data_IF_733640590398
#
_entry.id   IF_733640590398
#
_cell.length_a   1.000
_cell.length_b   1.000
_cell.length_c   1.000
_cell.angle_alpha   90.00
_cell.angle_beta   90.00
_cell.angle_gamma   90.00
#
_symmetry.space_group_name_H-M   'P 1'
#
loop_
_entity.id
_entity.type
_entity.pdbx_description
1 polymer ?
#
# COMPACT_ATOMS: atom_id res chain seq x y z
N UNK A 1 -14.60 -5.58 15.78
CA UNK A 1 -14.91 -6.50 15.10
C UNK A 1 -13.52 -6.91 14.02
N UNK A 2 -12.96 -8.33 13.88
CA UNK A 2 -12.09 -8.29 13.13
C UNK A 2 -12.53 -8.21 11.95
N UNK A 3 -11.70 -7.27 11.01
CA UNK A 3 -11.53 -7.40 9.97
C UNK A 3 -11.24 -7.94 8.75
N UNK A 4 -11.64 -9.06 8.72
CA UNK A 4 -11.14 -9.69 7.17
C UNK A 4 -9.98 -9.15 6.33
N UNK A 5 -8.82 -9.97 5.97
CA UNK A 5 -8.44 -9.30 4.91
C UNK A 5 -8.98 -10.02 3.51
N UNK A 6 -8.84 -8.67 2.90
CA UNK A 6 -9.53 -8.69 1.44
C UNK A 6 -9.27 -9.99 0.41
N UNK A 7 -7.42 -10.03 0.69
CA UNK A 7 -6.59 -10.74 -0.36
C UNK A 7 -6.36 -12.11 0.14
N UNK A 8 -6.67 -12.54 1.51
CA UNK A 8 -6.33 -14.02 2.07
C UNK A 8 -7.25 -14.47 3.19
N UNK A 9 -8.10 -13.61 3.61
CA UNK A 9 -9.39 -14.25 4.23
C UNK A 9 -8.93 -14.50 5.82
N UNK A 10 -7.53 -13.72 6.29
CA UNK A 10 -7.15 -14.06 7.40
C UNK A 10 -6.99 -12.87 8.40
N UNK A 11 -6.91 -12.89 9.29
CA UNK A 11 -6.54 -11.36 10.17
C UNK A 11 -4.96 -10.29 10.30
N UNK A 12 -5.10 -10.08 9.03
CA UNK A 12 -4.12 -9.65 8.25
C UNK A 12 -4.28 -8.15 8.73
N UNK A 13 -5.70 -7.35 8.68
CA UNK A 13 -5.82 -5.99 8.93
C UNK A 13 -5.79 -5.62 10.06
N UNK A 14 -6.08 -4.74 10.78
CA UNK A 14 -5.99 -4.57 12.48
C UNK A 14 -6.58 -2.69 12.47
N UNK A 15 -6.70 -2.37 12.98
CA UNK A 15 -7.09 -1.28 13.23
C UNK A 15 -6.34 0.10 13.53
N UNK A 16 -6.19 1.06 13.00
CA UNK A 16 -5.40 1.91 13.05
C UNK A 16 -4.64 2.09 14.06
N UNK A 17 -5.49 2.21 15.48
CA UNK A 17 -4.91 2.39 16.73
C UNK A 17 -3.64 0.94 17.20
N UNK A 18 -4.56 0.07 16.58
CA UNK A 18 -3.88 -1.71 17.43
C UNK A 18 -2.54 -1.32 16.23
N UNK A 19 -2.42 -0.71 15.57
CA UNK A 19 -1.33 -0.70 14.58
C UNK A 19 0.08 0.09 14.78
N UNK A 20 -0.67 1.73 15.52
CA UNK A 20 -0.03 2.34 15.75
C UNK A 20 0.61 2.40 17.22
N UNK A 21 -0.31 1.80 18.27
CA UNK A 21 0.73 1.12 19.58
C UNK A 21 1.02 -0.16 19.69
N UNK A 22 1.89 -0.42 18.93
CA UNK A 22 2.67 -1.85 18.53
C UNK A 22 3.63 -1.39 17.73
N UNK A 23 3.71 -0.30 16.92
CA UNK A 23 4.64 0.57 15.84
C UNK A 23 6.03 -0.01 16.15
N UNK A 24 6.08 0.72 17.20
CA UNK A 24 7.42 0.84 17.86
C UNK A 24 8.21 -0.70 18.21
N UNK A 25 7.67 -1.45 18.61
CA UNK A 25 7.82 -2.51 19.06
C UNK A 25 7.68 -4.11 18.11
N UNK A 26 7.41 -3.86 16.64
CA UNK A 26 7.32 -4.85 15.73
C UNK A 26 7.77 -5.42 15.25
N UNK A 27 9.17 -4.52 15.05
CA UNK A 27 10.64 -4.54 14.27
C UNK A 27 11.51 -4.67 15.43
N UNK A 28 11.84 -4.28 16.55
CA UNK A 28 12.72 -4.10 17.43
C UNK A 28 13.12 -5.57 18.14
N UNK A 29 14.64 -5.82 17.78
CA UNK A 29 15.29 -6.52 18.60
C UNK A 29 14.63 -6.64 20.48
N UNK A 30 14.85 -8.07 20.67
CA UNK A 30 14.83 -8.47 22.44
C UNK A 30 16.42 -8.36 22.54
N UNK A 31 16.22 -8.13 23.85
CA UNK A 31 17.98 -8.45 24.29
C UNK A 31 18.87 -9.92 24.00
N UNK A 32 17.83 -10.90 23.36
CA UNK A 32 18.57 -12.44 23.06
C UNK A 32 18.97 -12.11 21.66
N UNK A 33 18.67 -11.00 20.86
CA UNK A 33 18.59 -10.63 19.75
C UNK A 33 20.34 -10.81 19.25
N UNK A 34 21.45 -11.95 18.55
CA UNK A 34 22.40 -11.75 18.00
C UNK A 34 22.17 -9.98 16.84
N UNK A 35 23.40 -9.79 17.54
CA UNK A 35 23.74 -8.20 16.40
C UNK A 35 23.44 -8.68 14.76
N UNK A 36 23.47 -7.71 13.91
CA UNK A 36 23.36 -7.90 12.54
C UNK A 36 24.15 -9.02 11.66
N UNK A 37 24.59 -9.76 11.05
CA UNK A 37 25.18 -10.76 10.78
C UNK A 37 26.02 -9.49 9.39
N UNK A 38 25.53 -8.75 9.00
CA UNK A 38 26.27 -7.97 8.07
C UNK A 38 26.79 -8.63 6.84
N UNK A 39 25.83 -9.96 6.29
CA UNK A 39 26.45 -9.85 5.06
C UNK A 39 26.46 -8.93 3.99
N UNK A 40 27.46 -9.51 3.34
CA UNK A 40 28.01 -8.99 2.13
C UNK A 40 26.97 -9.16 0.55
N UNK A 41 25.85 -8.46 0.79
CA UNK A 41 25.25 -8.72 -0.71
C UNK A 41 25.21 -8.95 -2.00
N UNK A 42 26.65 -8.15 -2.33
CA UNK A 42 27.09 -8.89 -3.36
C UNK A 42 28.17 -10.18 -3.05
N UNK A 43 27.93 -10.74 -2.39
CA UNK A 43 28.86 -12.48 -2.22
C UNK A 43 28.29 -13.83 -3.10
N UNK A 44 28.70 -14.11 -3.77
CA UNK A 44 27.74 -15.43 -4.61
C UNK A 44 27.59 -16.16 -3.29
N UNK A 45 26.07 -17.27 -3.42
CA UNK A 45 25.43 -18.23 -2.88
C UNK A 45 26.77 -18.84 -1.65
N UNK A 46 27.76 -19.15 -2.34
CA UNK A 46 28.52 -20.78 -2.59
C UNK A 46 29.40 -20.11 -1.29
N UNK A 47 29.53 -18.86 -1.00
CA UNK A 47 30.52 -17.97 -0.21
C UNK A 47 29.75 -17.68 1.16
N UNK A 48 28.33 -17.64 1.24
CA UNK A 48 27.47 -17.08 2.55
C UNK A 48 27.03 -18.34 3.17
N UNK A 49 27.23 -17.95 4.80
CA UNK A 49 27.19 -19.04 5.70
C UNK A 49 26.01 -19.87 5.46
N UNK A 50 26.44 -20.84 5.83
CA UNK A 50 25.06 -22.30 5.22
C UNK A 50 23.48 -21.87 6.43
N UNK A 51 23.39 -21.23 7.48
CA UNK A 51 22.11 -20.91 8.36
C UNK A 51 22.75 -19.29 8.92
N UNK A 52 21.61 -18.81 9.33
CA UNK A 52 21.21 -17.69 9.90
C UNK A 52 20.57 -18.16 11.28
N UNK A 53 20.74 -18.24 12.08
CA UNK A 53 19.62 -18.59 13.18
C UNK A 53 18.75 -17.50 14.03
N UNK A 54 17.23 -17.82 13.86
CA UNK A 54 16.56 -16.83 14.35
C UNK A 54 17.18 -16.84 15.78
N UNK A 55 16.07 -15.88 16.62
CA UNK A 55 16.45 -15.41 17.97
C UNK A 55 16.04 -16.42 18.67
N UNK A 56 16.50 -17.40 19.61
CA UNK A 56 15.66 -18.35 20.54
C UNK A 56 14.73 -18.16 21.46
N UNK A 57 15.25 -16.47 21.87
CA UNK A 57 14.16 -16.30 23.19
C UNK A 57 12.66 -15.62 21.86
N UNK A 58 12.75 -14.63 21.05
CA UNK A 58 11.58 -14.17 20.83
C UNK A 58 11.12 -14.38 19.32
N UNK A 59 12.04 -15.25 18.81
CA UNK A 59 11.72 -16.05 17.20
C UNK A 59 12.14 -15.33 16.04
N UNK A 60 12.46 -14.37 16.50
CA UNK A 60 12.64 -13.54 14.78
C UNK A 60 13.68 -13.39 14.56
N UNK A 61 14.04 -13.34 12.75
CA UNK A 61 14.94 -12.95 11.65
C UNK A 61 15.48 -11.74 11.95
N UNK A 62 16.62 -11.79 11.38
CA UNK A 62 17.28 -10.65 10.85
C UNK A 62 17.04 -10.82 9.07
N UNK A 63 17.13 -9.35 8.46
CA UNK A 63 16.72 -9.48 7.56
C UNK A 63 17.26 -10.41 6.45
N UNK A 64 18.73 -10.58 6.33
CA UNK A 64 19.71 -10.98 5.60
C UNK A 64 19.29 -12.50 6.15
N UNK A 65 19.33 -13.07 7.30
CA UNK A 65 18.62 -14.37 7.16
C UNK A 65 17.69 -15.14 6.41
N UNK A 66 16.26 -14.02 6.22
CA UNK A 66 15.47 -14.33 5.47
C UNK A 66 15.48 -14.53 4.39
N UNK A 67 16.56 -13.59 3.61
CA UNK A 67 16.88 -13.11 2.33
C UNK A 67 17.70 -14.29 1.58
N UNK A 68 18.38 -14.57 3.00
CA UNK A 68 19.18 -15.62 2.50
C UNK A 68 18.62 -17.34 2.54
N UNK A 69 17.49 -17.58 3.35
CA UNK A 69 16.82 -18.89 3.04
C UNK A 69 16.00 -18.87 1.61
N UNK A 70 15.24 -17.43 1.45
CA UNK A 70 14.45 -17.22 0.33
C UNK A 70 15.36 -17.60 -1.14
N UNK A 71 17.12 -17.07 -0.94
CA UNK A 71 18.03 -17.31 -2.01
C UNK A 71 18.51 -19.07 -2.48
N UNK A 72 18.22 -19.55 -1.32
CA UNK A 72 18.25 -20.93 -1.16
C UNK A 72 17.52 -21.62 -1.59
N UNK A 73 15.75 -21.40 -1.25
CA UNK A 73 14.75 -21.83 -2.17
C UNK A 73 14.72 -21.89 -3.38
N UNK A 74 15.10 -20.37 -4.03
CA UNK A 74 14.92 -20.03 -5.26
C UNK A 74 16.32 -20.86 -5.96
N UNK A 75 17.38 -21.40 -5.76
CA UNK A 75 18.65 -22.14 -6.16
C UNK A 75 17.87 -23.50 -6.23
N UNK A 76 17.26 -23.98 -5.00
CA UNK A 76 16.51 -25.15 -5.34
C UNK A 76 15.52 -25.57 -6.21
N UNK A 77 14.74 -24.50 -6.44
CA UNK A 77 14.02 -24.95 -7.84
C UNK A 77 14.41 -24.46 -9.17
N UNK A 78 15.86 -24.43 -8.77
CA UNK A 78 17.13 -24.03 -10.27
C UNK A 78 16.57 -22.54 -10.98
N UNK A 79 15.74 -21.45 -10.01
CA UNK A 79 15.55 -20.33 -10.77
C UNK A 79 17.02 -19.05 -10.18
N UNK A 80 17.76 -19.92 -9.63
CA UNK A 80 18.84 -18.74 -9.13
C UNK A 80 20.42 -20.13 -9.23
N UNK A 81 21.32 -20.15 -9.45
CA UNK A 81 22.73 -20.97 -9.41
C UNK A 81 23.55 -20.25 -8.22
N UNK A 82 24.46 -20.67 -7.99
CA UNK A 82 25.50 -20.68 -6.60
C UNK A 82 26.09 -19.41 -6.82
N UNK A 83 26.38 -18.96 -8.11
CA UNK A 83 26.36 -17.42 -8.21
C UNK A 83 25.81 -16.18 -7.96
N UNK A 84 24.53 -16.76 -7.67
CA UNK A 84 23.50 -15.35 -7.64
C UNK A 84 23.77 -14.96 -6.18
N UNK A 85 23.31 -14.13 -5.96
CA UNK A 85 23.47 -12.76 -4.64
C UNK A 85 22.38 -12.74 -4.08
N UNK A 86 22.38 -11.90 -2.65
CA UNK A 86 21.15 -11.97 -1.91
C UNK A 86 20.38 -11.12 -2.36
N UNK A 87 20.53 -9.66 -3.44
CA UNK A 87 20.25 -9.14 -4.27
C UNK A 87 19.51 -9.32 -5.41
N UNK A 88 19.46 -10.73 -5.84
CA UNK A 88 18.32 -11.46 -6.96
C UNK A 88 17.16 -12.28 -6.34
N UNK A 89 17.09 -12.16 -5.12
CA UNK A 89 15.95 -12.46 -4.34
C UNK A 89 14.97 -11.83 -4.65
N UNK A 90 15.10 -10.54 -4.82
CA UNK A 90 13.85 -9.09 -5.04
C UNK A 90 14.00 -8.22 -3.67
N UNK A 91 12.78 -7.15 -3.60
CA UNK A 91 13.02 -6.38 -3.32
C UNK A 91 12.57 -6.76 -1.69
N UNK A 92 12.17 -6.61 -0.52
CA UNK A 92 11.81 -7.03 0.89
C UNK A 92 10.88 -5.68 0.93
N UNK A 93 10.52 -6.02 1.60
CA UNK A 93 8.85 -4.99 1.93
C UNK A 93 8.57 -5.60 3.19
N UNK A 94 8.44 -4.76 4.29
CA UNK A 94 8.23 -5.14 5.54
C UNK A 94 6.20 -4.95 5.50
N UNK A 95 5.72 -5.37 5.94
CA UNK A 95 4.29 -5.87 5.80
C UNK A 95 3.83 -4.50 6.74
N UNK A 96 4.31 -4.04 7.92
CA UNK A 96 3.82 -2.50 8.51
C UNK A 96 4.89 -1.64 8.00
N UNK A 97 4.83 -0.94 6.91
CA UNK A 97 5.57 0.34 6.54
C UNK A 97 5.79 1.54 7.15
N UNK A 98 7.08 1.44 7.72
CA UNK A 98 7.09 2.95 9.13
C UNK A 98 8.62 3.00 8.64
N UNK A 99 9.55 4.30 8.81
CA UNK A 99 10.55 4.88 8.99
C UNK A 99 11.18 3.89 9.80
N UNK A 100 12.00 3.03 9.86
CA UNK A 100 13.07 2.66 11.25
C UNK A 100 14.41 3.20 11.03
N UNK A 101 15.00 3.50 12.04
CA UNK A 101 16.14 3.90 12.72
C UNK A 101 17.11 2.74 12.31
N UNK A 102 16.37 1.50 12.52
CA UNK A 102 17.40 0.40 12.55
C UNK A 102 16.91 -0.57 11.61
N UNK A 103 17.87 -1.62 11.39
CA UNK A 103 17.54 -2.59 10.72
C UNK A 103 16.31 -3.65 11.19
N UNK A 104 15.20 -4.15 10.60
CA UNK A 104 14.28 -5.06 10.78
C UNK A 104 14.37 -5.96 11.34
N UNK A 105 13.81 -6.60 12.68
CA UNK A 105 13.90 -8.08 13.07
C UNK A 105 12.50 -8.34 12.63
N UNK A 106 12.55 -9.58 11.94
CA UNK A 106 11.45 -10.23 11.07
C UNK A 106 10.54 -11.23 12.44
N UNK A 107 9.46 -11.22 12.82
CA UNK A 107 8.57 -11.76 13.17
C UNK A 107 7.99 -12.60 12.09
N UNK A 108 6.97 -14.07 12.23
CA UNK A 108 5.92 -14.43 11.26
C UNK A 108 5.37 -13.42 11.04
N UNK A 109 5.01 -13.73 9.33
CA UNK A 109 4.15 -12.87 8.51
C UNK A 109 4.75 -11.00 8.42
N UNK A 110 6.00 -11.27 8.60
CA UNK A 110 6.23 -9.49 8.83
C UNK A 110 7.00 -8.98 7.08
N UNK A 111 7.48 -9.81 6.59
CA UNK A 111 7.53 -9.59 5.27
C UNK A 111 6.85 -10.41 3.56
N UNK A 112 6.82 -9.31 3.00
CA UNK A 112 6.62 -9.54 1.82
C UNK A 112 7.74 -9.35 0.63
N UNK A 113 7.83 -10.31 0.01
CA UNK A 113 8.96 -9.93 -1.43
C UNK A 113 8.14 -10.18 -2.45
N UNK A 114 9.01 -8.88 -3.34
CA UNK A 114 8.45 -8.65 -4.61
C UNK A 114 9.96 -8.74 -5.38
N UNK A 115 9.75 -9.51 -6.78
CA UNK A 115 11.38 -9.91 -7.17
C UNK A 115 10.52 -10.56 -8.92
N UNK A 116 11.62 -10.79 -9.78
CA UNK A 116 11.60 -11.11 -10.71
C UNK A 116 11.60 -12.28 -11.21
N UNK A 117 11.88 -12.78 -12.19
CA UNK A 117 12.31 -14.87 -12.37
C UNK A 117 11.91 -15.26 -11.27
N UNK A 118 10.54 -14.96 -10.54
CA UNK A 118 9.94 -16.58 -9.67
C UNK A 118 8.74 -17.36 -10.18
N UNK A 119 8.66 -18.24 -9.88
CA UNK A 119 7.44 -19.23 -9.51
C UNK A 119 7.14 -19.38 -8.70
N UNK A 120 5.39 -19.91 -8.84
CA UNK A 120 4.67 -20.71 -8.11
C UNK A 120 4.95 -21.36 -7.16
N UNK A 121 5.69 -22.17 -7.29
CA UNK A 121 6.02 -23.65 -6.38
C UNK A 121 7.24 -22.83 -5.76
N UNK A 122 8.06 -22.32 -6.47
CA UNK A 122 8.82 -21.67 -4.97
C UNK A 122 8.57 -20.63 -4.06
N UNK A 123 7.59 -20.03 -4.69
CA UNK A 123 7.10 -18.94 -3.59
C UNK A 123 5.83 -19.84 -2.36
N UNK A 124 5.23 -20.57 -2.85
CA UNK A 124 4.65 -21.41 -1.91
C UNK A 124 5.38 -22.00 -1.20
N UNK A 125 6.53 -22.81 -1.41
CA UNK A 125 7.58 -23.02 -0.75
C UNK A 125 7.84 -21.84 0.26
N UNK A 126 8.14 -20.82 0.03
CA UNK A 126 9.08 -19.33 0.49
C UNK A 126 7.75 -19.68 1.84
N UNK A 127 6.99 -19.46 1.51
CA UNK A 127 5.49 -19.38 2.51
C UNK A 127 5.33 -20.00 3.56
N UNK A 128 5.65 -21.36 2.98
CA UNK A 128 5.06 -22.15 4.11
C UNK A 128 6.67 -22.51 4.53
N UNK A 129 7.85 -22.34 4.48
CA UNK A 129 9.03 -22.75 5.00
C UNK A 129 9.62 -21.60 5.99
N UNK A 130 9.79 -20.41 5.24
CA UNK A 130 9.65 -19.51 6.22
C UNK A 130 9.04 -18.49 6.29
N UNK A 131 8.93 -18.28 7.93
CA UNK A 131 7.39 -17.88 9.15
C UNK A 131 7.34 -16.83 8.25
N UNK A 132 8.15 -15.56 8.24
CA UNK A 132 9.13 -14.58 8.24
C UNK A 132 8.19 -13.94 6.98
N UNK A 133 7.94 -14.72 6.07
CA UNK A 133 7.29 -14.19 4.40
C UNK A 133 6.21 -14.43 4.65
N UNK A 134 5.36 -13.07 4.47
CA UNK A 134 3.97 -12.99 4.72
C UNK A 134 3.52 -13.69 2.93
N UNK A 135 3.92 -12.94 2.03
CA UNK A 135 3.68 -13.25 0.60
C UNK A 135 4.68 -12.94 -0.16
N UNK A 136 4.20 -13.42 -1.68
CA UNK A 136 5.55 -13.54 -2.70
C UNK A 136 5.18 -12.93 -4.16
N UNK A 137 5.60 -12.55 -4.74
CA UNK A 137 5.21 -11.14 -5.39
C UNK A 137 5.97 -11.17 -6.93
N UNK A 138 5.40 -11.63 -8.07
CA UNK A 138 5.70 -11.43 -9.49
C UNK A 138 6.15 -10.30 -9.43
N UNK A 139 6.82 -9.45 -9.82
CA UNK A 139 7.01 -8.06 -10.77
C UNK A 139 7.11 -8.24 -12.55
N UNK A 140 5.91 -7.41 -12.72
CA UNK A 140 5.58 -7.17 -14.09
C UNK A 140 5.73 -5.75 -14.21
N UNK A 141 6.53 -5.08 -13.35
CA UNK A 141 6.62 -3.61 -13.58
C UNK A 141 5.66 -2.31 -12.68
N UNK A 142 5.66 -1.80 -12.83
CA UNK A 142 4.68 -0.47 -12.34
C UNK A 142 3.17 -0.80 -12.46
N UNK A 143 2.33 -1.45 -11.61
CA UNK A 143 1.19 -1.80 -11.17
C UNK A 143 0.01 -0.56 -11.37
N UNK A 144 -0.97 -0.59 -12.23
CA UNK A 144 -1.78 0.40 -12.21
C UNK A 144 -1.93 0.74 -13.61
N UNK A 145 -3.37 2.02 -14.05
CA UNK A 145 -3.28 2.49 -14.92
C UNK A 145 -2.80 4.23 -15.52
N UNK A 146 -2.24 3.55 -16.48
CA UNK A 146 -1.54 4.76 -16.78
C UNK A 146 -2.08 5.81 -17.69
N UNK A 147 -2.89 5.30 -18.59
CA UNK A 147 -4.00 6.37 -19.16
C UNK A 147 -5.24 5.47 -19.47
N UNK A 148 -6.37 6.19 -20.28
CA UNK A 148 -7.90 5.66 -20.04
C UNK A 148 -7.98 4.59 -21.41
N UNK A 149 -7.11 4.75 -22.28
CA UNK A 149 -6.66 3.48 -23.05
C UNK A 149 -5.62 2.24 -23.13
N UNK A 150 -4.96 2.56 -21.64
CA UNK A 150 -3.97 1.08 -21.49
C UNK A 150 -4.32 0.24 -20.86
N UNK A 151 -4.21 -0.85 -21.19
CA UNK A 151 -4.80 -2.38 -19.95
C UNK A 151 -3.50 -1.84 -19.01
N UNK A 152 -4.45 -1.90 -17.56
CA UNK A 152 -3.65 -1.74 -16.26
C UNK A 152 -2.53 -3.40 -16.11
N UNK A 153 -1.58 -2.46 -16.14
CA UNK A 153 0.09 -3.27 -15.42
C UNK A 153 -0.79 -4.25 -13.88
N UNK A 154 -0.24 -5.23 -13.68
CA UNK A 154 -0.44 -5.73 -12.55
C UNK A 154 0.83 -6.51 -12.17
N UNK A 155 1.24 -6.62 -11.34
CA UNK A 155 2.05 -7.49 -10.67
C UNK A 155 1.39 -8.70 -10.14
N UNK A 156 1.71 -10.63 -10.17
CA UNK A 156 0.77 -11.11 -9.48
C UNK A 156 1.28 -11.54 -8.34
N UNK A 157 0.74 -11.59 -7.25
CA UNK A 157 0.88 -12.72 -5.99
C UNK A 157 1.03 -13.81 -6.30
N UNK A 158 2.11 -14.41 -6.30
CA UNK A 158 2.25 -16.12 -6.20
C UNK A 158 1.83 -16.71 -5.02
N UNK A 159 2.20 -16.64 -3.81
CA UNK A 159 1.62 -16.78 -2.77
C UNK A 159 1.27 -16.26 -2.12
N UNK A 160 0.62 -16.58 -0.44
CA UNK A 160 0.36 -16.19 0.34
C UNK A 160 -0.47 -14.80 0.73
N UNK A 161 -0.05 -13.72 1.32
CA UNK A 161 -0.81 -12.25 1.24
C UNK A 161 0.06 -11.33 0.96
N UNK A 162 -0.40 -10.41 0.28
CA UNK A 162 0.34 -8.89 -0.03
C UNK A 162 -0.14 -7.79 0.57
N UNK A 163 -1.47 -7.69 1.17
CA UNK A 163 -1.96 -6.47 2.24
C UNK A 163 -0.76 -6.23 2.80
N UNK A 164 -0.29 -5.09 2.70
CA UNK A 164 0.67 -4.06 3.26
C UNK A 164 0.10 -3.11 4.43
N UNK A 165 0.35 -2.99 5.38
CA UNK A 165 -0.07 -1.55 5.98
C UNK A 165 0.81 -0.22 5.65
N UNK A 166 1.12 0.78 5.56
CA UNK A 166 1.46 2.01 5.54
C UNK A 166 1.42 2.91 6.69
N UNK A 167 2.40 3.27 7.84
CA UNK A 167 2.45 4.69 8.36
C UNK A 167 2.40 5.65 8.01
N UNK A 168 1.67 6.34 7.42
CA UNK A 168 1.10 7.90 6.97
C UNK A 168 2.04 8.76 7.71
N UNK A 169 2.77 9.73 8.20
CA UNK A 169 3.10 10.37 9.38
C UNK A 169 2.96 11.72 8.37
N UNK A 170 2.36 12.83 9.28
CA UNK A 170 2.53 14.65 8.75
C UNK A 170 2.11 15.43 9.80
N UNK A 171 2.21 16.63 9.16
CA UNK A 171 2.23 17.38 10.44
C UNK A 171 0.72 17.60 11.38
N UNK A 172 -0.71 16.38 10.45
CA UNK A 172 -2.20 16.78 11.10
C UNK A 172 -2.09 15.13 11.81
N UNK A 173 -0.95 14.56 12.37
CA UNK A 173 -0.97 13.44 12.87
C UNK A 173 -0.63 12.18 11.42
N UNK A 174 -1.45 10.86 12.00
CA UNK A 174 -0.91 9.37 11.58
C UNK A 174 -1.99 8.72 11.25
N UNK A 175 -1.90 8.42 9.77
CA UNK A 175 -3.22 7.26 9.70
C UNK A 175 -2.05 6.18 9.12
N UNK A 176 -3.04 4.85 9.20
CA UNK A 176 -2.60 3.83 9.08
C UNK A 176 -3.06 3.37 7.68
N UNK A 177 -2.48 3.47 6.36
CA UNK A 177 -3.05 3.13 4.95
C UNK A 177 -2.56 1.44 4.27
N UNK A 178 -3.85 0.78 4.53
CA UNK A 178 -3.41 -0.39 3.80
C UNK A 178 -3.63 -0.38 2.57
N UNK A 179 -2.83 -1.13 1.55
CA UNK A 179 -2.72 -1.06 0.46
C UNK A 179 -2.68 -2.96 -0.14
N UNK A 180 -2.87 -3.87 -1.36
CA UNK A 180 -2.90 -4.59 -1.92
C UNK A 180 -1.70 -4.50 -3.01
N UNK A 181 -0.47 -4.79 -2.09
CA UNK A 181 0.74 -4.81 -3.12
C UNK A 181 1.11 -4.63 -4.25
N UNK A 182 0.68 -6.06 -4.68
CA UNK A 182 0.67 -6.76 -5.75
C UNK A 182 -0.08 -5.98 -7.02
N UNK A 183 -1.47 -4.90 -6.66
CA UNK A 183 -2.18 -4.06 -7.09
C UNK A 183 -1.78 -2.73 -7.49
N UNK A 184 -1.32 -2.29 -6.56
CA UNK A 184 -1.49 -0.66 -6.10
C UNK A 184 0.33 -0.38 -6.47
N UNK A 185 0.82 0.45 -6.63
CA UNK A 185 1.74 1.39 -6.83
C UNK A 185 2.83 1.44 -5.86
N UNK A 186 3.85 1.07 -5.93
CA UNK A 186 4.76 0.80 -4.33
C UNK A 186 5.36 2.40 -4.38
N UNK A 187 4.80 3.19 -3.45
CA UNK A 187 5.51 4.64 -3.12
C UNK A 187 6.21 4.29 -1.17
N UNK A 188 7.03 3.85 -1.33
CA UNK A 188 7.37 4.41 -0.02
C UNK A 188 7.76 5.11 0.79
N UNK A 189 6.92 5.44 2.06
CA UNK A 189 7.04 6.31 2.82
C UNK A 189 8.19 6.57 3.22
N UNK A 190 8.68 7.38 2.78
CA UNK A 190 9.90 8.43 3.15
C UNK A 190 9.64 9.17 4.33
N UNK A 191 10.38 9.15 5.41
CA UNK A 191 9.98 10.41 6.76
C UNK A 191 9.89 12.12 5.84
N UNK A 192 10.42 11.80 4.71
CA UNK A 192 9.58 13.29 4.23
C UNK A 192 9.05 13.54 2.92
N UNK A 193 8.27 12.94 2.71
CA UNK A 193 7.14 12.76 1.33
C UNK A 193 7.17 13.91 0.74
N UNK A 194 7.41 14.29 -0.34
CA UNK A 194 6.92 15.79 -1.32
C UNK A 194 5.80 16.26 -1.08
N UNK A 195 4.77 14.77 -1.09
CA UNK A 195 3.37 15.02 -1.43
C UNK A 195 2.67 15.37 -0.46
N UNK A 196 3.05 15.02 1.03
CA UNK A 196 3.05 15.30 2.37
C UNK A 196 3.33 17.18 2.59
N UNK A 197 4.58 17.78 2.37
CA UNK A 197 4.63 18.65 2.48
C UNK A 197 3.78 20.25 1.42
N UNK A 198 3.26 18.91 0.20
CA UNK A 198 2.38 20.37 -0.52
C UNK A 198 1.43 20.25 0.45
N UNK A 199 0.59 19.34 0.55
CA UNK A 199 -0.84 19.14 2.17
C UNK A 199 -0.68 20.14 2.86
N UNK A 200 0.70 19.80 3.90
CA UNK A 200 0.90 20.59 5.18
C UNK A 200 0.83 22.56 4.62
N UNK A 201 1.99 22.43 3.46
CA UNK A 201 1.53 24.10 2.66
C UNK A 201 0.23 24.16 2.48
N UNK A 202 -0.50 23.85 1.73
CA UNK A 202 -2.27 23.69 1.20
C UNK A 202 -2.83 24.41 2.44
N UNK A 203 -2.49 23.36 3.95
CA UNK A 203 -3.03 23.45 4.72
C UNK A 203 -2.77 24.95 5.43
N UNK A 204 -1.75 25.37 5.57
CA UNK A 204 -1.46 26.66 5.95
C UNK A 204 -1.85 27.37 5.16
N UNK A 205 -2.03 27.30 4.33
CA UNK A 205 -3.00 28.55 3.44
C UNK A 205 -4.49 28.78 3.71
N UNK A 206 -4.64 27.48 4.32
CA UNK A 206 -6.21 27.29 4.89
C UNK A 206 -7.22 27.01 3.40
N UNK A 207 -6.31 25.99 2.46
CA UNK A 207 -7.14 26.00 0.84
C UNK A 207 -7.80 24.17 1.86
N UNK A 208 -7.38 23.48 2.53
CA UNK A 208 -8.24 22.22 2.58
C UNK A 208 -9.43 22.44 3.80
N UNK A 209 -10.54 22.31 2.88
CA UNK A 209 -12.23 23.00 3.09
C UNK A 209 -12.69 21.42 2.38
N UNK A 210 -12.31 21.56 1.67
CA UNK A 210 -13.71 20.93 -0.04
C UNK A 210 -12.47 20.20 -0.91
N UNK A 211 -12.30 19.41 -0.84
CA UNK A 211 -11.06 18.96 -1.89
C UNK A 211 -11.76 17.38 -2.63
N UNK A 212 -11.11 17.43 -3.87
CA UNK A 212 -10.99 15.79 -4.53
C UNK A 212 -9.67 15.72 -4.38
N UNK A 213 -9.37 14.60 -4.21
CA UNK A 213 -8.36 13.26 -4.23
C UNK A 213 -8.70 12.67 -5.53
N UNK A 214 -8.31 13.16 -7.33
CA UNK A 214 -8.83 12.91 -8.19
C UNK A 214 -8.75 11.28 -9.01
N UNK A 215 -7.05 10.91 -8.14
CA UNK A 215 -6.54 9.97 -8.59
C UNK A 215 -5.70 8.84 -7.71
N UNK A 216 -7.12 8.66 -6.43
CA UNK A 216 -7.17 8.60 -4.81
C UNK A 216 -5.58 7.33 -4.52
N UNK A 217 -5.75 6.53 -5.69
CA UNK A 217 -5.25 5.27 -5.16
C UNK A 217 -5.73 4.66 -4.14
N UNK A 218 -4.90 4.68 -2.88
CA UNK A 218 -5.55 3.92 -1.91
C UNK A 218 -5.99 4.54 -0.70
N UNK A 219 -5.30 5.91 -1.39
CA UNK A 219 -6.67 7.35 -0.40
C UNK A 219 -5.62 8.20 0.22
N UNK A 220 -4.51 8.02 0.36
CA UNK A 220 -3.50 8.35 1.13
C UNK A 220 -3.47 10.27 1.36
N UNK A 221 -3.88 10.79 0.17
CA UNK A 221 -4.18 12.19 0.27
C UNK A 221 -4.81 12.90 0.59
N UNK A 222 -6.54 12.41 -0.01
CA UNK A 222 -7.91 12.65 0.56
C UNK A 222 -8.06 11.87 1.59
N UNK A 223 -7.41 10.91 2.26
CA UNK A 223 -7.77 10.66 3.92
C UNK A 223 -6.77 11.61 4.83
N UNK A 224 -5.54 12.12 4.40
CA UNK A 224 -4.70 13.14 5.21
C UNK A 224 -5.56 14.76 5.02
N UNK A 225 -6.45 14.95 4.03
CA UNK A 225 -7.06 16.32 3.77
C UNK A 225 -8.02 16.00 4.79
N UNK A 226 -8.68 15.06 5.33
CA UNK A 226 -9.73 14.41 5.95
C UNK A 226 -9.47 14.88 7.09
N UNK A 227 -8.01 14.51 7.78
CA UNK A 227 -7.32 14.21 8.84
C UNK A 227 -6.97 15.86 9.33
N UNK A 228 -6.75 16.11 8.43
CA UNK A 228 -6.45 17.78 8.23
C UNK A 228 -7.70 18.81 8.45
N UNK A 229 -8.81 18.35 8.56
CA UNK A 229 -9.94 19.15 8.69
C UNK A 229 -11.18 19.69 8.08
N UNK A 230 -10.68 18.89 6.72
CA UNK A 230 -11.58 19.19 5.38
C UNK A 230 -12.90 19.00 5.89
N UNK A 231 -13.74 19.70 5.54
CA UNK A 231 -15.57 19.26 5.73
C UNK A 231 -16.07 18.31 4.88
N UNK A 232 -15.32 18.24 3.52
CA UNK A 232 -15.79 17.08 2.36
C UNK A 232 -14.79 16.70 1.54
N UNK A 233 -15.01 15.59 1.66
CA UNK A 233 -13.69 14.84 0.37
C UNK A 233 -14.25 14.00 -0.47
N UNK A 234 -14.16 14.30 -1.59
CA UNK A 234 -14.22 12.99 -2.99
C UNK A 234 -13.16 12.74 -3.07
N UNK A 235 -13.10 11.35 -2.69
CA UNK A 235 -12.19 10.34 -3.56
C UNK A 235 -12.65 9.33 -4.81
N UNK A 236 -11.43 9.53 -5.94
CA UNK A 236 -12.19 8.59 -7.23
C UNK A 236 -10.64 7.87 -7.93
N UNK A 237 -10.83 6.60 -8.10
CA UNK A 237 -9.94 6.35 -8.89
C UNK A 237 -10.49 5.44 -9.30
N UNK A 238 -10.17 5.34 -11.20
CA UNK A 238 -10.58 4.29 -12.45
C UNK A 238 -10.55 3.00 -11.70
N UNK A 239 -9.35 2.54 -10.83
CA UNK A 239 -8.59 0.62 -10.31
C UNK A 239 -9.35 0.91 -9.52
N UNK A 240 -10.25 -0.87 -9.50
CA UNK A 240 -11.04 -1.43 -8.48
C UNK A 240 -10.28 -1.72 -7.45
N UNK A 241 -9.20 -2.07 -7.44
CA UNK A 241 -8.27 -2.55 -6.01
C UNK A 241 -8.04 -1.20 -5.54
N UNK A 242 -7.50 0.01 -6.04
CA UNK A 242 -7.51 1.19 -5.39
C UNK A 242 -8.81 1.88 -4.55
N UNK A 243 -10.10 1.63 -5.04
CA UNK A 243 -10.89 1.80 -4.75
C UNK A 243 -11.65 0.89 -3.08
N UNK A 244 -11.46 -0.54 -3.42
CA UNK A 244 -11.06 -1.47 -2.49
C UNK A 244 -10.28 -0.99 -1.34
N UNK A 245 -9.45 -0.47 -1.68
CA UNK A 245 -8.14 -0.11 -0.85
C UNK A 245 -8.83 1.21 0.14
N UNK A 246 -9.54 2.50 -0.82
CA UNK A 246 -10.14 3.47 -0.25
C UNK A 246 -11.04 2.96 0.82
N UNK A 247 -11.75 1.80 0.52
CA UNK A 247 -12.47 1.38 1.29
C UNK A 247 -12.44 0.98 2.90
N UNK A 248 -11.04 -0.18 2.76
CA UNK A 248 -10.70 -0.68 3.74
C UNK A 248 -10.46 0.22 4.29
N UNK A 249 -9.66 1.58 4.06
CA UNK A 249 -8.64 2.47 4.72
C UNK A 249 -9.72 3.57 5.51
N UNK A 250 -10.94 3.66 4.86
CA UNK A 250 -11.99 4.27 6.12
C UNK A 250 -12.54 3.61 7.08
N UNK A 251 -12.90 2.14 7.20
CA UNK A 251 -12.94 1.20 8.31
C UNK A 251 -11.60 1.27 9.30
N UNK A 252 -10.72 1.31 8.44
CA UNK A 252 -8.90 1.07 9.43
C UNK A 252 -8.42 2.09 10.17
N UNK A 253 -8.86 3.55 9.60
CA UNK A 253 -9.11 4.85 10.37
C UNK A 253 -10.12 5.51 10.98
N UNK A 254 -11.54 4.36 11.02
CA UNK A 254 -12.37 5.46 11.64
C UNK A 254 -12.75 6.47 12.68
N UNK A 255 -11.97 5.83 13.54
CA UNK A 255 -12.08 6.95 14.75
C UNK A 255 -10.73 8.18 14.54
N UNK A 256 -9.63 7.53 13.98
CA UNK A 256 -8.89 8.89 14.09
C UNK A 256 -9.18 10.28 13.06
N UNK A 257 -10.37 9.70 11.78
CA UNK A 257 -10.99 10.39 10.64
C UNK A 257 -11.97 10.69 11.71
N UNK A 258 -12.51 10.12 12.69
CA UNK A 258 -13.48 11.19 13.49
C UNK A 258 -15.13 10.48 12.40
N UNK A 259 -14.90 9.70 12.03
CA UNK A 259 -16.41 8.43 11.45
C UNK A 259 -17.18 8.11 12.22
N UNK A 260 -18.65 8.70 12.15
CA UNK A 260 -19.55 7.77 12.76
C UNK A 260 -19.90 7.05 12.15
N UNK A 261 -20.21 6.69 10.69
CA UNK A 261 -21.21 6.47 10.11
C UNK A 261 -20.33 5.75 8.42
N UNK A 262 -20.71 4.60 7.84
CA UNK A 262 -19.67 4.14 7.01
C UNK A 262 -21.41 4.04 6.01
N UNK A 263 -21.35 4.09 4.94
CA UNK A 263 -22.84 3.60 3.90
C UNK A 263 -22.22 3.12 2.74
N UNK A 264 -22.23 1.80 2.19
CA UNK A 264 -22.08 1.32 1.22
C UNK A 264 -23.40 1.26 0.21
N UNK A 265 -22.67 1.59 -1.17
CA UNK A 265 -23.77 1.84 -1.84
C UNK A 265 -23.39 1.55 -2.95
N UNK A 266 -24.49 0.88 -4.08
CA UNK A 266 -24.46 -0.05 -4.97
C UNK A 266 -23.84 -1.09 -5.06
N UNK A 267 -24.31 -2.18 -3.84
CA UNK A 267 -23.43 -3.21 -2.93
C UNK A 267 -23.24 -4.34 -4.17
N UNK A 268 -24.20 -4.73 -5.33
CA UNK A 268 -23.61 -5.56 -6.10
C UNK A 268 -22.88 -4.83 -7.07
N UNK A 269 -22.68 -3.85 -7.35
CA UNK A 269 -21.36 -3.73 -8.14
C UNK A 269 -20.42 -3.88 -7.67
N UNK A 270 -20.15 -3.54 -6.07
CA UNK A 270 -19.12 -3.41 -5.15
C UNK A 270 -18.23 -5.32 -5.18
N UNK A 271 -20.11 -6.12 -4.91
CA UNK A 271 -19.53 -7.42 -5.37
C UNK A 271 -18.39 -7.87 -6.48
N UNK A 272 -19.35 -7.32 -7.68
CA UNK A 272 -18.57 -7.33 -9.04
C UNK A 272 -17.36 -7.02 -9.50
N UNK A 273 -16.83 -5.89 -8.68
CA UNK A 273 -15.43 -5.20 -8.70
C UNK A 273 -14.63 -6.02 -7.55
N UNK A 274 -15.25 -6.70 -6.41
CA UNK A 274 -14.60 -7.63 -6.04
C UNK A 274 -14.03 -8.97 -6.27
N UNK A 275 -15.31 -9.40 -7.06
CA UNK A 275 -15.27 -11.00 -7.90
C UNK A 275 -14.00 -10.59 -8.88
N UNK A 276 -13.94 -9.33 -9.72
CA UNK A 276 -13.18 -9.20 -10.70
C UNK A 276 -11.84 -9.02 -10.50
N UNK A 277 -10.77 -9.48 -10.34
CA UNK A 277 -8.92 -8.63 -10.00
C UNK A 277 -8.73 -7.44 -10.67
N UNK A 278 -9.64 -7.13 -11.48
CA UNK A 278 -8.97 -6.07 -12.47
C UNK A 278 -10.01 -5.31 -13.78
N UNK A 279 -10.85 -4.92 -12.52
CA UNK A 279 -11.89 -3.31 -13.52
C UNK A 279 -11.45 -2.11 -13.39
N UNK A 280 -11.84 -1.66 -14.59
CA UNK A 280 -11.40 -0.12 -14.96
C UNK A 280 -12.85 0.35 -14.90
N UNK A 281 -13.02 1.61 -13.93
CA UNK A 281 -14.43 2.43 -14.14
C UNK A 281 -14.51 3.48 -15.06
N UNK A 282 -15.30 3.83 -15.71
CA UNK A 282 -15.35 4.35 -16.90
C UNK A 282 -16.26 5.44 -16.36
N UNK A 283 -17.57 5.23 -16.26
CA UNK A 283 -18.47 6.38 -15.93
C UNK A 283 -18.46 6.28 -14.18
N UNK A 284 -18.68 7.16 -13.67
CA UNK A 284 -18.07 7.67 -12.17
C UNK A 284 -19.68 7.05 -11.24
N UNK A 285 -19.23 6.37 -10.73
CA UNK A 285 -20.15 5.62 -9.63
C UNK A 285 -20.32 5.62 -7.99
N UNK A 286 -20.70 6.19 -7.46
CA UNK A 286 -20.77 6.49 -5.75
C UNK A 286 -21.06 5.14 -5.24
N UNK A 287 -19.88 4.53 -4.71
CA UNK A 287 -19.70 3.39 -4.31
C UNK A 287 -19.70 3.31 -2.79
N UNK A 288 -19.40 4.28 -2.23
CA UNK A 288 -19.13 4.43 -0.70
C UNK A 288 -19.41 6.09 0.05
N UNK A 289 -20.35 6.21 0.99
CA UNK A 289 -19.94 7.70 1.55
C UNK A 289 -19.60 7.60 3.23
N UNK A 290 -18.61 8.27 3.91
CA UNK A 290 -18.38 8.41 5.35
C UNK A 290 -18.87 9.59 6.13
N UNK A 291 -19.41 9.46 6.55
CA UNK A 291 -20.04 11.15 7.75
C UNK A 291 -19.77 11.30 8.55
N UNK A 292 -19.41 12.16 9.66
CA UNK A 292 -18.87 12.28 10.96
C UNK A 292 -18.27 14.11 11.06
N UNK A 293 -17.08 13.92 11.43
CA UNK A 293 -16.44 15.15 11.72
C UNK A 293 -15.56 15.94 9.75
N UNK A 294 -15.58 15.29 9.04
CA UNK A 294 -15.40 14.83 7.38
C UNK A 294 -17.08 14.14 6.12
N UNK A 295 -17.43 15.02 5.42
CA UNK A 295 -17.99 14.05 4.60
C UNK A 295 -17.09 13.86 3.50
N UNK A 296 -16.85 12.08 3.77
CA UNK A 296 -16.11 11.47 2.62
C UNK A 296 -17.31 10.78 1.06
N UNK A 297 -16.76 11.00 0.28
CA UNK A 297 -17.46 10.67 -0.96
C UNK A 297 -16.41 9.58 -2.01
N UNK A 298 -16.74 8.12 -2.27
CA UNK A 298 -15.83 7.14 -2.90
C UNK A 298 -16.45 7.27 -4.01
N UNK A 299 -15.67 7.34 -5.24
CA UNK A 299 -16.11 7.36 -6.68
C UNK A 299 -15.32 6.42 -7.31
N UNK A 300 -15.99 5.35 -8.45
CA UNK A 300 -15.25 4.37 -8.91
C UNK A 300 -15.34 5.07 -10.21
N UNK A 301 -14.54 5.24 -11.42
CA UNK A 301 -14.62 5.69 -12.24
C UNK A 301 -13.41 7.00 -13.12
N UNK A 302 -14.05 7.04 -14.21
CA UNK A 302 -12.53 8.22 -15.12
C UNK A 302 -12.57 9.54 -14.57
N UNK A 303 -11.43 10.38 -13.93
CA UNK A 303 -11.68 11.19 -13.83
C UNK A 303 -11.93 12.45 -13.93
N UNK A 304 -11.89 12.16 -15.75
CA UNK A 304 -12.28 12.85 -16.23
C UNK A 304 -13.70 12.79 -16.93
N UNK A 305 -14.43 12.03 -16.25
CA UNK A 305 -15.94 12.32 -16.23
C UNK A 305 -16.54 12.34 -14.54
N UNK A 306 -15.57 12.59 -13.71
CA UNK A 306 -16.24 12.68 -11.84
C UNK A 306 -16.93 13.66 -12.12
N UNK A 307 -16.91 14.69 -12.55
CA UNK A 307 -17.95 15.90 -11.96
C UNK A 307 -19.32 15.84 -13.19
N UNK A 308 -19.14 15.00 -13.67
CA UNK A 308 -20.66 14.66 -14.46
C UNK A 308 -21.70 14.29 -13.17
N UNK A 309 -20.95 13.60 -12.25
CA UNK A 309 -21.92 12.38 -10.99
C UNK A 309 -21.25 13.82 -9.65
N UNK A 310 -20.07 13.74 -9.55
CA UNK A 310 -19.83 14.59 -8.32
C UNK A 310 -19.76 16.04 -8.45
N UNK A 311 -20.01 16.82 -6.89
CA UNK A 311 -20.19 18.00 -7.01
C UNK A 311 -18.83 18.83 -6.95
N UNK A 312 -18.52 19.75 -7.94
CA UNK A 312 -17.05 20.50 -7.94
C UNK A 312 -16.78 20.70 -6.51
N UNK A 313 -15.31 20.48 -5.84
CA UNK A 313 -14.62 20.96 -4.69
C UNK A 313 -13.73 22.68 -5.14
N UNK A 314 -13.41 22.50 -4.34
CA UNK A 314 -12.59 24.18 -4.10
C UNK A 314 -11.31 23.87 -4.66
N UNK A 315 -10.73 22.46 -4.26
CA UNK A 315 -9.30 22.11 -4.71
C UNK A 315 -9.53 20.69 -4.70
N UNK A 316 -8.58 20.27 -6.20
CA UNK A 316 -9.04 19.02 -6.77
C UNK A 316 -7.25 19.02 -6.84
N UNK A 317 -6.85 17.60 -6.32
CA UNK A 317 -5.49 17.35 -6.30
C UNK A 317 -5.28 16.14 -6.98
N UNK A 318 -4.47 15.96 -8.39
CA UNK A 318 -4.05 15.25 -9.40
C UNK A 318 -2.66 14.47 -8.86
N UNK A 319 -2.71 12.90 -8.88
CA UNK A 319 -1.40 12.66 -8.67
C UNK A 319 -1.09 11.51 -9.84
N UNK A 320 -0.83 11.71 -10.60
CA UNK A 320 -0.48 10.84 -11.60
C UNK A 320 0.31 9.88 -11.67
N UNK A 321 0.93 8.96 -13.08
CA UNK A 321 1.61 8.35 -12.94
C UNK A 321 3.23 9.45 -13.35
N UNK A 322 4.13 8.90 -13.12
CA UNK A 322 5.22 10.16 -13.80
C UNK A 322 5.95 10.46 -14.71
N UNK A 323 5.10 11.19 -15.48
CA UNK A 323 5.61 11.22 -16.76
C UNK A 323 4.39 11.29 -17.70
N UNK A 324 3.55 10.92 -17.43
CA UNK A 324 1.98 11.24 -18.11
C UNK A 324 1.31 12.81 -18.04
N UNK A 325 0.89 12.89 -19.47
CA UNK A 325 0.20 14.63 -19.94
C UNK A 325 -0.88 14.41 -19.30
N UNK A 326 -1.11 15.55 -18.38
CA UNK A 326 -1.79 16.09 -17.55
C UNK A 326 -3.01 17.01 -17.96
N UNK A 327 -2.78 17.37 -18.90
CA UNK A 327 -3.52 18.50 -19.35
C UNK A 327 -5.10 18.27 -20.00
N UNK A 328 -5.26 17.04 -20.19
CA UNK A 328 -6.43 16.73 -20.05
C UNK A 328 -7.73 16.64 -18.97
N UNK A 329 -6.58 15.78 -18.25
CA UNK A 329 -6.99 16.00 -16.08
C UNK A 329 -7.52 17.22 -15.69
N UNK A 330 -6.61 17.88 -16.03
CA UNK A 330 -6.48 19.24 -15.59
C UNK A 330 -7.87 20.40 -16.41
N UNK A 331 -7.81 19.99 -17.75
CA UNK A 331 -9.37 20.17 -18.69
C UNK A 331 -10.49 20.08 -17.82
N UNK A 332 -10.41 18.63 -17.33
CA UNK A 332 -11.78 17.77 -16.61
C UNK A 332 -12.23 18.43 -15.51
N UNK A 333 -10.74 18.91 -15.00
CA UNK A 333 -11.14 19.30 -13.32
C UNK A 333 -11.31 21.13 -13.39
N UNK A 334 -11.31 21.63 -14.45
CA UNK A 334 -11.46 22.89 -14.37
C UNK A 334 -12.94 23.66 -13.90
N UNK A 335 -13.65 22.74 -13.54
CA UNK A 335 -15.19 23.27 -12.89
C UNK A 335 -14.31 23.23 -11.59
N UNK A 336 -13.59 22.60 -10.45
CA UNK A 336 -12.82 23.15 -9.48
C UNK A 336 -12.46 24.43 -9.31
N UNK A 337 -12.11 25.09 -8.25
CA UNK A 337 -11.93 26.68 -7.83
C UNK A 337 -9.86 26.40 -8.50
N UNK A 338 -9.47 25.32 -8.20
CA UNK A 338 -8.43 25.30 -7.77
C UNK A 338 -7.61 23.65 -8.42
N UNK A 339 -6.61 23.68 -8.86
CA UNK A 339 -6.12 22.31 -9.44
C UNK A 339 -4.56 22.42 -9.18
N UNK A 340 -3.89 21.51 -8.09
CA UNK A 340 -3.14 21.09 -7.86
C UNK A 340 -2.38 19.72 -8.70
N UNK A 341 -1.49 19.88 -8.73
CA UNK A 341 -0.87 18.28 -9.53
C UNK A 341 0.52 17.92 -8.19
N UNK A 342 0.49 16.72 -7.86
CA UNK A 342 1.37 16.40 -7.22
C UNK A 342 2.43 15.05 -7.83
#
# INVERSE_FOLDING_TARGET
MVMKCPACGKDCVKIAEDVLANIDREYMACRDCAPEPNLDKSRPLRDLPDELQRCHSCGKATLDAVMLDALRILAEFGLRDDRETLRSVGSPLIAVGYPLAYSPRLGSDSLIIIGERLSRQAAEAMVERIPEIKGVILSRGVPGIRGSLTSPNENVLLAGCDMRADVVQSLFGELVIYKSQSKIHIEFSRQRSPKMKILEQLYAQGRIRDVTDGLSGPGTLGLMCALAGAKRVVLNDAWSPAVQNIILNLMVNKKLLGIEQIEYLEIEYLERINASTSYVGQEPMLVCRASGECDIEVYHGDLGRLFSKARPTELCIIDHFPGENTKELENACCCCKEIVII
#
